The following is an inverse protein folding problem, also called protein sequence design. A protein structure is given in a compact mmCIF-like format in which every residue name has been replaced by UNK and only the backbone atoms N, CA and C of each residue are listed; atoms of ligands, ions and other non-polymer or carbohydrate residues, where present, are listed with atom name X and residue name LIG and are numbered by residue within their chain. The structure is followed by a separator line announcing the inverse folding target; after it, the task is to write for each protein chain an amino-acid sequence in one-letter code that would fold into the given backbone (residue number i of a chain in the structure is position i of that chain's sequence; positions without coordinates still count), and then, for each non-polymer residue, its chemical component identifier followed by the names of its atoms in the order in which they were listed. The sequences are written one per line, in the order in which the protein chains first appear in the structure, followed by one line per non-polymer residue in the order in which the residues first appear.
data_IF_263418810399
#
_entry.id   IF_263418810399
#
_cell.length_a   1.000
_cell.length_b   1.000
_cell.length_c   1.000
_cell.angle_alpha   90.00
_cell.angle_beta   90.00
_cell.angle_gamma   90.00
#
_symmetry.space_group_name_H-M   'P 1'
#
loop_
_entity.id
_entity.type
_entity.pdbx_description
1 polymer ?
#
# COMPACT_ATOMS: atom_id res chain seq x y z
N UNK A 1 2.99 16.12 2.52
CA UNK A 1 4.14 15.33 2.29
C UNK A 1 3.59 14.08 1.67
N UNK A 2 2.95 13.60 2.63
CA UNK A 2 2.47 11.96 1.97
C UNK A 2 1.41 11.76 1.12
N UNK A 3 1.26 13.16 0.84
CA UNK A 3 -0.17 13.08 -0.53
C UNK A 3 0.31 13.52 -1.21
N UNK A 4 1.69 14.04 -1.49
CA UNK A 4 2.53 14.47 -2.83
C UNK A 4 3.64 13.08 -2.39
N UNK A 5 3.74 12.42 -1.94
CA UNK A 5 4.74 11.62 -2.03
C UNK A 5 3.68 10.05 -3.24
N UNK A 6 2.48 10.26 -2.20
CA UNK A 6 1.75 9.26 -3.22
C UNK A 6 1.73 9.90 -4.30
N UNK A 7 1.01 10.82 -5.17
CA UNK A 7 0.65 11.63 -6.24
C UNK A 7 2.20 11.04 -7.12
N UNK A 8 3.22 11.39 -6.07
CA UNK A 8 4.53 10.87 -7.07
C UNK A 8 4.22 9.24 -7.36
N UNK A 9 4.35 8.36 -6.27
CA UNK A 9 4.42 7.02 -6.30
C UNK A 9 3.69 6.90 -7.62
N UNK A 10 2.04 7.04 -7.74
CA UNK A 10 1.50 6.51 -8.78
C UNK A 10 2.15 7.17 -10.37
N UNK A 11 2.60 8.31 -10.17
CA UNK A 11 3.20 8.72 -11.15
C UNK A 11 4.14 7.64 -11.75
N UNK A 12 5.13 7.80 -11.20
CA UNK A 12 6.47 7.01 -10.84
C UNK A 12 6.16 5.28 -11.55
N UNK A 13 5.12 4.95 -10.29
CA UNK A 13 4.93 3.49 -11.07
C UNK A 13 4.09 3.14 -12.24
N UNK A 14 3.45 3.79 -12.94
CA UNK A 14 3.36 4.10 -14.61
C UNK A 14 3.84 4.12 -15.18
N UNK A 15 4.76 5.24 -15.01
CA UNK A 15 5.91 5.72 -15.95
C UNK A 15 6.79 4.38 -15.98
N UNK A 16 7.42 4.01 -15.21
CA UNK A 16 8.03 2.93 -14.68
C UNK A 16 7.77 1.36 -15.46
N UNK A 17 6.53 1.32 -15.48
CA UNK A 17 5.45 0.31 -16.37
C UNK A 17 5.86 0.09 -17.34
N UNK A 18 5.54 1.80 -17.78
CA UNK A 18 5.45 1.79 -19.31
C UNK A 18 6.68 1.71 -20.10
N UNK A 19 8.07 2.12 -19.54
CA UNK A 19 8.99 2.23 -19.85
C UNK A 19 10.48 0.83 -19.78
N UNK A 20 9.98 0.84 -18.62
CA UNK A 20 10.87 -0.26 -18.24
C UNK A 20 10.59 -1.56 -18.49
N UNK A 21 8.62 -1.68 -17.77
CA UNK A 21 9.18 -3.00 -18.31
C UNK A 21 7.43 -3.28 -19.37
N UNK A 22 7.34 -2.93 -20.64
CA UNK A 22 6.47 -2.95 -21.59
C UNK A 22 5.28 -2.64 -21.55
N UNK A 23 4.82 -1.98 -20.35
CA UNK A 23 3.41 -2.13 -19.63
C UNK A 23 3.11 -3.03 -18.86
N UNK A 24 3.84 -4.18 -18.58
CA UNK A 24 3.68 -5.12 -17.40
C UNK A 24 3.49 -4.54 -16.07
N UNK A 25 2.17 -4.53 -15.86
CA UNK A 25 2.18 -3.96 -13.96
C UNK A 25 2.40 -5.01 -13.69
N UNK A 26 2.58 -6.28 -13.21
CA UNK A 26 2.94 -7.43 -12.45
C UNK A 26 4.37 -6.74 -11.85
N UNK A 27 5.09 -6.61 -12.47
CA UNK A 27 6.55 -6.06 -12.20
C UNK A 27 6.76 -5.45 -10.79
N UNK A 28 6.25 -3.92 -11.54
CA UNK A 28 6.07 -2.88 -10.93
C UNK A 28 5.37 -2.99 -9.73
N UNK A 29 4.62 -3.94 -9.03
CA UNK A 29 3.47 -4.09 -8.54
C UNK A 29 4.75 -4.69 -7.39
N UNK A 30 5.22 -5.80 -7.94
CA UNK A 30 6.20 -6.56 -6.93
C UNK A 30 7.28 -5.84 -6.34
N UNK A 31 7.89 -4.74 -7.20
CA UNK A 31 9.05 -3.78 -6.75
C UNK A 31 8.73 -3.08 -5.93
N UNK A 32 7.43 -2.61 -5.88
CA UNK A 32 6.69 -1.84 -4.56
C UNK A 32 6.08 -2.61 -3.08
N UNK A 33 5.63 -4.05 -3.50
CA UNK A 33 5.00 -4.70 -2.70
C UNK A 33 6.58 -4.90 -1.43
N UNK A 34 7.71 -5.22 -2.93
CA UNK A 34 8.66 -5.50 -2.21
C UNK A 34 9.48 -4.65 -0.99
N UNK A 35 9.35 -3.04 -1.64
CA UNK A 35 9.36 -1.72 -1.08
C UNK A 35 8.50 -1.75 0.38
N UNK A 36 7.48 -1.98 -0.22
CA UNK A 36 6.71 -2.22 1.74
C UNK A 36 6.94 -3.19 2.58
N UNK A 37 7.05 -3.86 1.99
CA UNK A 37 7.59 -5.38 2.42
C UNK A 37 9.19 -5.01 3.35
N UNK A 38 9.89 -4.50 2.98
CA UNK A 38 11.35 -4.16 4.04
C UNK A 38 10.81 -3.13 4.81
N UNK A 39 9.96 -2.41 4.30
CA UNK A 39 9.60 -1.30 5.13
C UNK A 39 9.03 -1.33 6.53
N UNK A 40 8.25 -2.31 6.18
CA UNK A 40 7.25 -2.79 7.27
C UNK A 40 7.94 -3.43 8.13
N UNK A 41 9.71 -4.43 7.86
CA UNK A 41 10.27 -4.88 8.57
C UNK A 41 11.06 -3.60 9.46
N UNK A 42 11.57 -3.10 8.93
CA UNK A 42 12.57 -1.91 9.68
C UNK A 42 11.57 -1.17 10.68
N UNK A 43 10.47 -0.75 9.80
CA UNK A 43 9.93 -0.23 10.74
C UNK A 43 9.41 -0.42 12.33
N UNK A 44 9.23 -1.91 12.20
CA UNK A 44 8.90 -2.99 13.37
C UNK A 44 10.38 -2.53 14.28
N UNK A 45 11.20 -2.28 14.08
CA UNK A 45 12.66 -1.89 14.76
C UNK A 45 12.83 -0.30 14.41
N UNK A 46 12.27 0.17 13.80
CA UNK A 46 12.77 1.63 13.96
C UNK A 46 11.30 2.49 14.16
N UNK A 47 10.77 1.91 14.51
CA UNK A 47 9.06 3.34 14.74
C UNK A 47 9.26 3.98 16.13
N UNK A 48 10.26 3.83 16.76
CA UNK A 48 10.56 4.79 17.75
C UNK A 48 11.74 6.33 17.39
N UNK A 49 12.08 6.10 16.20
CA UNK A 49 13.54 6.77 15.85
C UNK A 49 13.06 8.17 15.35
N UNK A 50 13.54 9.07 15.40
CA UNK A 50 13.30 10.31 15.06
C UNK A 50 13.08 10.78 13.26
N UNK A 51 13.74 9.71 12.50
CA UNK A 51 13.60 8.99 10.79
C UNK A 51 12.62 8.12 10.66
N UNK A 52 11.97 7.81 11.52
CA UNK A 52 10.41 7.01 11.00
C UNK A 52 9.27 7.54 9.91
N UNK A 53 9.39 9.02 10.01
CA UNK A 53 8.81 10.14 9.25
C UNK A 53 9.07 9.82 7.61
N UNK A 54 10.32 10.01 7.44
CA UNK A 54 11.27 9.35 6.44
C UNK A 54 10.76 8.41 5.57
N UNK A 55 10.46 7.10 6.42
CA UNK A 55 9.80 5.76 6.02
C UNK A 55 8.73 5.44 5.36
N UNK A 56 8.23 6.71 6.32
CA UNK A 56 6.52 6.83 6.21
C UNK A 56 5.85 7.31 4.74
N UNK A 57 6.69 8.22 4.17
CA UNK A 57 6.81 9.05 3.02
C UNK A 57 7.61 7.91 1.79
N UNK A 58 8.37 6.96 2.14
CA UNK A 58 8.68 6.12 1.28
C UNK A 58 7.88 4.98 1.31
N UNK A 59 6.83 4.55 2.06
CA UNK A 59 5.89 3.69 2.20
C UNK A 59 4.13 4.28 1.49
N UNK A 60 4.38 5.27 1.61
CA UNK A 60 3.30 6.25 1.08
C UNK A 60 3.33 6.28 -0.23
N UNK A 61 4.21 6.82 -0.38
CA UNK A 61 4.90 6.58 -1.99
C UNK A 61 4.19 4.86 -2.62
N UNK A 62 4.80 3.73 -2.49
CA UNK A 62 4.55 2.65 -2.70
C UNK A 62 3.35 1.91 -2.67
N UNK A 63 2.39 2.50 -1.41
CA UNK A 63 1.56 2.31 -1.15
C UNK A 63 0.69 2.74 -2.34
N UNK A 64 0.35 4.12 -2.36
CA UNK A 64 -0.58 5.09 -3.38
C UNK A 64 -0.33 4.83 -4.79
N UNK A 65 1.27 4.47 -5.04
CA UNK A 65 1.83 3.87 -6.64
C UNK A 65 1.06 2.96 -7.08
N UNK A 66 0.90 1.70 -5.78
CA UNK A 66 0.23 0.17 -6.39
C UNK A 66 -1.16 0.81 -6.86
N UNK A 67 -1.65 1.09 -5.72
CA UNK A 67 -2.96 1.80 -5.46
C UNK A 67 -3.60 2.57 -7.16
N UNK A 68 -2.94 3.84 -7.22
CA UNK A 68 -3.21 4.08 -8.66
C UNK A 68 -2.63 3.72 -9.48
N UNK A 69 -1.58 2.74 -9.86
CA UNK A 69 -1.39 1.78 -11.05
C UNK A 69 -2.73 0.78 -11.31
N UNK A 70 -3.30 -0.24 -9.74
CA UNK A 70 -3.84 -1.47 -10.05
C UNK A 70 -5.21 -0.74 -10.52
N UNK A 71 -5.89 0.41 -9.81
CA UNK A 71 -7.03 1.02 -9.99
C UNK A 71 -7.30 1.90 -11.33
N UNK A 72 -6.25 2.21 -11.45
CA UNK A 72 -6.23 2.95 -12.62
C UNK A 72 -6.03 2.63 -14.01
N UNK A 73 -4.39 2.49 -14.26
CA UNK A 73 -4.03 1.51 -15.67
C UNK A 73 -4.15 0.54 -16.07
N UNK A 74 -4.42 -0.25 -14.75
CA UNK A 74 -4.51 -1.87 -15.11
C UNK A 74 -5.52 -2.55 -15.25
N UNK A 75 -6.97 -1.96 -14.78
CA UNK A 75 -8.04 -1.19 -14.62
C UNK A 75 -8.77 -1.08 -16.35
N UNK A 76 -7.58 -0.17 -16.95
CA UNK A 76 -8.17 0.00 -18.31
C UNK A 76 -7.32 -1.20 -19.50
N UNK A 77 -6.53 -1.50 -18.65
CA UNK A 77 -5.52 -2.59 -19.33
C UNK A 77 -6.12 -3.73 -19.53
N UNK A 78 -6.75 -4.23 -18.56
CA UNK A 78 -7.24 -5.75 -18.73
C UNK A 78 -8.99 -5.34 -18.65
N UNK A 79 -9.64 -4.20 -18.60
CA UNK A 79 -11.00 -4.03 -18.63
C UNK A 79 -11.29 -3.64 -19.97
N UNK A 80 -10.52 -3.01 -20.85
CA UNK A 80 -10.37 -2.15 -21.93
C UNK A 80 -11.90 -1.52 -21.76
N UNK A 81 -12.01 -0.21 -22.99
CA UNK A 81 -12.74 0.94 -22.81
C UNK A 81 -14.42 1.03 -22.01
N UNK A 82 -14.71 -0.39 -22.82
CA UNK A 82 -16.57 -0.77 -22.25
C UNK A 82 -16.24 -1.07 -21.02
N UNK A 83 -15.65 -1.79 -20.26
CA UNK A 83 -15.53 -2.48 -18.68
C UNK A 83 -14.73 -2.15 -18.03
N UNK A 84 -14.16 -0.82 -18.16
CA UNK A 84 -12.96 -0.16 -17.22
C UNK A 84 -13.94 0.14 -15.86
N UNK A 85 -15.29 0.93 -16.10
CA UNK A 85 -15.84 1.14 -14.60
C UNK A 85 -16.14 -0.07 -13.71
N UNK A 86 -16.49 -1.34 -14.34
CA UNK A 86 -16.83 -2.54 -13.53
C UNK A 86 -15.57 -2.75 -12.80
N UNK A 87 -14.08 -3.15 -13.89
CA UNK A 87 -12.94 -3.15 -13.55
C UNK A 87 -12.68 -2.00 -11.85
N UNK A 88 -12.42 -0.96 -12.00
CA UNK A 88 -12.15 0.00 -11.12
C UNK A 88 -12.64 -0.11 -9.89
N UNK A 89 -14.09 -0.55 -10.08
CA UNK A 89 -15.55 -0.67 -9.24
C UNK A 89 -14.77 -2.13 -7.99
N UNK A 90 -14.52 -2.86 -9.20
CA UNK A 90 -14.54 -4.55 -8.51
C UNK A 90 -12.52 -4.63 -7.43
N UNK A 91 -11.96 -3.63 -7.91
CA UNK A 91 -10.74 -3.87 -7.66
C UNK A 91 -10.58 -2.75 -6.59
N UNK A 92 -11.34 -1.49 -6.31
CA UNK A 92 -11.75 -0.72 -5.32
C UNK A 92 -12.50 -1.04 -4.37
N UNK A 93 -13.66 -2.03 -4.57
CA UNK A 93 -13.97 -2.84 -3.64
C UNK A 93 -13.80 -3.75 -2.31
N UNK A 94 -12.85 -4.57 -3.45
CA UNK A 94 -11.64 -5.55 -2.70
C UNK A 94 -10.84 -4.12 -1.98
N UNK A 95 -10.27 -3.54 -1.94
CA UNK A 95 -9.46 -2.22 -1.34
C UNK A 95 -9.91 -1.68 -0.42
N UNK A 96 -11.32 -1.33 -0.57
CA UNK A 96 -11.90 -0.77 0.60
C UNK A 96 -12.55 -1.79 1.61
N UNK A 97 -12.79 -2.80 0.95
CA UNK A 97 -13.22 -4.00 2.09
C UNK A 97 -11.77 -4.42 2.67
N UNK A 98 -11.14 -4.75 2.19
CA UNK A 98 -9.59 -5.12 2.70
C UNK A 98 -8.84 -3.95 4.30
N UNK A 99 -9.25 -2.71 3.69
CA UNK A 99 -9.10 -1.73 4.25
C UNK A 99 -9.88 -1.46 5.73
N UNK A 100 -11.57 -2.20 5.57
CA UNK A 100 -11.95 -2.32 6.66
C UNK A 100 -11.83 -3.52 7.93
N UNK A 101 -11.49 -4.57 7.01
CA UNK A 101 -10.64 -6.02 7.88
C UNK A 101 -9.90 -4.80 8.78
N UNK A 102 -8.55 -4.61 8.15
CA UNK A 102 -7.61 -3.99 8.81
C UNK A 102 -8.03 -2.96 9.92
N UNK A 103 -8.55 -1.87 9.54
CA UNK A 103 -9.45 -0.52 10.53
C UNK A 103 -9.63 -1.77 11.31
N UNK A 104 -10.54 -2.68 11.32
CA UNK A 104 -11.04 -3.64 12.28
C UNK A 104 -10.21 -4.15 13.13
N UNK A 105 -9.28 -4.55 12.77
CA UNK A 105 -8.27 -5.54 13.39
C UNK A 105 -7.08 -4.98 13.99
N UNK A 106 -7.10 -3.07 14.08
CA UNK A 106 -6.14 -2.30 14.38
C UNK A 106 -6.77 -1.64 15.71
N UNK A 107 -8.70 -1.49 15.60
CA UNK A 107 -9.11 -1.37 16.53
C UNK A 107 -9.05 -2.44 17.98
N UNK A 108 -9.15 -3.71 17.29
CA UNK A 108 -8.99 -4.71 18.93
C UNK A 108 -7.36 -4.61 19.30
N UNK A 109 -6.04 -4.86 18.22
CA UNK A 109 -4.89 -4.66 18.57
C UNK A 109 -4.11 -3.33 18.94
N UNK A 110 -4.77 -2.63 18.63
CA UNK A 110 -3.69 -1.14 18.94
C UNK A 110 -4.58 -0.35 20.56
N UNK A 111 -3.59 0.27 21.20
CA UNK A 111 -3.75 0.94 22.58
C UNK A 111 -4.37 1.84 22.08
N UNK A 112 -6.05 1.57 22.73
CA UNK A 112 -6.67 2.29 22.81
C UNK A 112 -6.86 3.87 23.30
N UNK A 113 -6.85 5.09 22.51
CA UNK A 113 -6.55 6.20 23.44
C UNK A 113 -7.70 6.67 24.76
N UNK A 114 -6.97 7.07 25.96
CA UNK A 114 -7.48 7.60 27.21
C UNK A 114 -6.86 8.98 27.65
N UNK A 115 -8.30 9.83 27.78
CA UNK A 115 -8.02 11.50 27.83
C UNK A 115 -8.71 11.30 29.02
N UNK A 116 -7.50 12.35 29.67
CA UNK A 116 -7.74 12.96 31.19
C UNK A 116 -8.69 13.98 30.87
N UNK A 117 -9.17 15.01 32.27
CA UNK A 117 -10.12 15.86 32.12
C UNK A 117 -9.48 17.45 31.53
N UNK A 118 -8.48 16.94 31.33
CA UNK A 118 -7.72 18.28 30.48
C UNK A 118 -7.16 17.41 28.95
N UNK A 119 -7.84 16.51 28.49
CA UNK A 119 -8.66 16.34 26.85
C UNK A 119 -6.83 15.81 26.14
N UNK A 120 -5.69 15.56 27.45
CA UNK A 120 -4.92 14.90 27.25
C UNK A 120 -4.39 13.43 27.31
N UNK A 121 -3.70 12.78 26.20
CA UNK A 121 -3.66 11.39 26.33
C UNK A 121 -2.92 11.11 27.46
N UNK A 122 -3.31 9.97 27.87
CA UNK A 122 -2.72 8.75 28.62
C UNK A 122 -2.99 7.78 28.74
N UNK A 123 -2.38 6.95 29.54
CA UNK A 123 -2.29 5.40 29.60
C UNK A 123 -1.58 4.82 28.57
N UNK A 124 -2.23 3.28 28.03
CA UNK A 124 -1.29 2.71 27.20
C UNK A 124 -0.88 3.36 25.59
N UNK A 125 -1.29 4.29 25.18
CA UNK A 125 -1.36 5.09 23.98
C UNK A 125 -0.30 5.96 23.97
N UNK A 126 0.25 6.24 24.99
CA UNK A 126 1.87 7.48 25.69
C UNK A 126 2.96 6.46 25.79
N UNK A 127 2.98 5.11 25.07
CA UNK A 127 3.87 4.28 25.06
C UNK A 127 4.28 3.61 24.06
N UNK A 128 5.31 4.06 23.33
CA UNK A 128 5.53 3.90 22.25
C UNK A 128 5.21 2.11 21.94
N UNK A 129 5.91 1.45 22.92
CA UNK A 129 6.22 0.30 22.78
C UNK A 129 5.07 -0.66 22.40
N UNK A 130 3.59 -0.04 22.85
CA UNK A 130 2.23 -0.51 22.57
C UNK A 130 1.89 -0.31 21.33
N UNK A 131 2.77 0.61 20.15
CA UNK A 131 2.04 0.73 19.19
C UNK A 131 2.76 -0.51 17.83
N UNK A 132 3.37 -1.35 18.25
CA UNK A 132 4.50 -2.41 17.57
C UNK A 132 3.81 -3.23 16.67
N UNK A 133 2.26 -3.42 17.12
CA UNK A 133 1.57 -4.28 16.47
C UNK A 133 0.99 -4.14 15.02
N UNK A 134 1.09 -2.62 15.09
CA UNK A 134 1.01 -1.54 14.01
C UNK A 134 1.28 -2.54 12.82
N UNK A 135 2.86 -1.93 12.76
CA UNK A 135 4.07 -2.36 11.51
C UNK A 135 4.14 -3.83 11.63
N UNK A 136 3.87 -4.90 12.82
CA UNK A 136 4.27 -6.25 12.53
C UNK A 136 2.79 -6.83 11.20
N UNK A 137 1.33 -6.34 11.98
CA UNK A 137 0.30 -6.44 10.94
C UNK A 137 0.37 -6.56 9.32
N UNK A 138 1.17 -5.35 9.12
CA UNK A 138 1.63 -4.93 7.52
C UNK A 138 2.49 -5.84 6.64
N UNK A 139 3.63 -6.47 7.73
CA UNK A 139 4.49 -7.82 7.09
C UNK A 139 3.82 -8.75 6.35
N UNK A 140 2.89 -9.52 6.70
CA UNK A 140 2.09 -10.37 5.72
C UNK A 140 1.26 -9.74 5.31
N UNK A 141 0.84 -9.08 4.90
CA UNK A 141 0.32 -8.55 3.60
C UNK A 141 0.77 -7.99 2.70
N UNK A 142 2.01 -7.38 3.21
CA UNK A 142 2.98 -6.96 1.97
C UNK A 142 3.62 -7.88 1.00
N UNK A 143 3.67 -9.17 1.92
CA UNK A 143 4.70 -10.37 1.64
C UNK A 143 3.16 -11.07 0.72
N UNK A 144 2.12 -11.00 1.00
CA UNK A 144 0.78 -11.50 -0.09
C UNK A 144 0.71 -10.96 -1.45
N UNK A 145 0.40 -9.05 -1.40
CA UNK A 145 0.81 -8.60 -2.61
C UNK A 145 1.97 -9.14 -3.12
N UNK A 146 3.48 -9.27 -2.75
CA UNK A 146 4.47 -9.17 -3.06
C UNK A 146 4.21 -10.56 -4.34
N UNK A 147 3.91 -11.87 -3.04
CA UNK A 147 3.88 -13.16 -4.18
C UNK A 147 2.68 -13.01 -4.84
N UNK A 148 1.25 -12.76 -4.70
CA UNK A 148 0.13 -11.97 -5.77
C UNK A 148 0.73 -11.18 -7.26
N UNK A 149 1.86 -10.70 -7.00
CA UNK A 149 2.29 -9.58 -7.84
C UNK A 149 3.10 -10.45 -8.71
N UNK A 150 4.00 -11.40 -7.89
CA UNK A 150 4.90 -12.53 -8.97
C UNK A 150 3.84 -13.39 -10.02
N UNK A 151 2.67 -13.64 -9.51
CA UNK A 151 2.15 -14.92 -10.17
C UNK A 151 1.20 -14.40 -11.11
N UNK A 152 1.43 -12.56 -11.64
CA UNK A 152 0.94 -11.39 -13.05
C UNK A 152 1.80 -11.29 -13.67
N UNK A 153 2.97 -11.45 -13.02
CA UNK A 153 4.43 -10.89 -13.52
C UNK A 153 4.50 -11.11 -15.34
N UNK A 154 4.06 -11.90 -15.77
CA UNK A 154 4.22 -11.66 -17.34
C UNK A 154 2.32 -11.29 -18.14
N UNK A 155 1.76 -11.08 -17.32
CA UNK A 155 0.85 -10.76 -17.84
C UNK A 155 0.75 -9.40 -18.68
N UNK A 156 0.47 -9.38 -20.03
CA UNK A 156 0.27 -8.10 -20.84
C UNK A 156 -0.91 -7.88 -21.20
N UNK A 157 -1.15 -6.19 -21.13
CA UNK A 157 -2.25 -5.91 -21.63
C UNK A 157 -3.00 -5.82 -23.15
N UNK A 158 -4.38 -6.06 -23.50
CA UNK A 158 -5.02 -6.46 -24.39
C UNK A 158 -4.84 -5.56 -25.41
N UNK A 159 -3.92 -5.95 -27.09
CA UNK A 159 -3.74 -4.95 -27.63
C UNK A 159 -2.52 -4.60 -28.02
N UNK A 160 -1.91 -4.87 -27.15
CA UNK A 160 0.06 -4.46 -27.34
C UNK A 160 0.78 -5.96 -27.75
N UNK A 161 0.51 -5.92 -29.36
CA UNK A 161 1.33 -7.09 -29.74
C UNK A 161 2.61 -6.42 -29.79
N UNK A 162 3.42 -7.52 -29.52
CA UNK A 162 4.81 -7.73 -29.65
C UNK A 162 5.96 -7.16 -30.52
#
# INVERSE_FOLDING_TARGET
LLCCAGIMGGVFAGTISDHLFQSRRGPVAAVLYGLMLVGAVVLTFTYEQPYVGWLMIIMSMAVIGVHGMLSGTASMDFGGTKNVGIAVGIIDGFVYLGTAVMSFTYALVLPGEQLDAAGKIVGPATDPANWRPWPLAMIPLAALGLILSTRVWNAKPKGKKA
#
